data_IF_175057323508
#
_entry.id   IF_175057323508
#
_cell.length_a   1.000
_cell.length_b   1.000
_cell.length_c   1.000
_cell.angle_alpha   90.00
_cell.angle_beta   90.00
_cell.angle_gamma   90.00
#
_symmetry.space_group_name_H-M   'P 1'
#
loop_
_entity.id
_entity.type
_entity.pdbx_description
1 polymer ?
#
# COMPACT_ATOMS: atom_id res chain seq x y z
N UNK A 1 -9.20 17.05 16.15
CA UNK A 1 -10.88 16.59 16.38
C UNK A 1 -11.55 17.38 15.25
N UNK A 2 -11.56 16.38 14.01
CA UNK A 2 -12.40 16.84 12.36
C UNK A 2 -13.83 16.50 13.17
N UNK A 3 -14.56 17.43 13.44
CA UNK A 3 -15.50 16.72 13.31
C UNK A 3 -16.29 16.07 12.16
N UNK A 4 -16.47 14.87 12.13
CA UNK A 4 -17.26 13.84 11.19
C UNK A 4 -19.07 14.23 11.36
N UNK A 5 -18.64 14.74 9.86
CA UNK A 5 -20.20 15.22 9.82
C UNK A 5 -21.22 14.08 10.04
N UNK A 6 -22.13 14.54 10.61
CA UNK A 6 -23.14 13.88 11.50
C UNK A 6 -24.13 12.90 10.34
N UNK A 7 -23.88 11.68 10.13
CA UNK A 7 -24.43 10.41 9.33
C UNK A 7 -23.54 9.75 7.99
N UNK A 8 -22.40 9.74 8.44
CA UNK A 8 -21.48 8.78 7.25
C UNK A 8 -21.22 7.19 8.85
N UNK A 9 -22.12 6.52 7.87
CA UNK A 9 -21.51 4.99 8.73
C UNK A 9 -20.31 4.82 8.67
N UNK A 10 -19.58 4.56 9.52
CA UNK A 10 -18.20 4.04 9.61
C UNK A 10 -17.96 2.72 8.59
N UNK A 11 -17.13 3.11 8.11
CA UNK A 11 -16.41 1.83 6.59
C UNK A 11 -15.65 0.72 7.55
N UNK A 12 -16.77 -0.31 7.71
CA UNK A 12 -16.34 -1.29 7.90
C UNK A 12 -15.46 -2.00 6.54
N UNK A 13 -14.49 -3.27 7.33
CA UNK A 13 -13.47 -3.80 6.34
C UNK A 13 -14.38 -5.57 6.87
N UNK A 14 -14.60 -6.18 6.16
CA UNK A 14 -14.59 -7.74 6.30
C UNK A 14 -13.76 -8.57 4.88
N UNK A 15 -13.69 -9.98 5.44
CA UNK A 15 -13.25 -10.90 4.12
C UNK A 15 -14.49 -10.97 3.02
N UNK A 16 -14.21 -11.00 2.10
CA UNK A 16 -14.97 -11.13 0.90
C UNK A 16 -15.57 -12.31 0.45
N UNK A 17 -16.29 -13.14 1.20
CA UNK A 17 -16.61 -14.28 0.40
C UNK A 17 -16.29 -15.12 -0.78
N UNK A 18 -15.49 -16.59 -0.13
CA UNK A 18 -15.38 -16.83 -1.53
C UNK A 18 -13.79 -16.26 -1.64
N UNK A 19 -13.17 -15.28 -1.03
CA UNK A 19 -11.79 -14.90 -1.34
C UNK A 19 -10.83 -16.01 -0.14
N UNK A 20 -9.44 -15.67 -0.68
CA UNK A 20 -8.58 -16.62 -0.10
C UNK A 20 -7.61 -15.94 1.02
N UNK A 21 -7.11 -16.36 1.62
CA UNK A 21 -5.83 -15.62 2.44
C UNK A 21 -4.31 -16.56 1.79
N UNK A 22 -3.20 -16.09 1.59
CA UNK A 22 -2.01 -16.46 1.44
C UNK A 22 -1.46 -16.26 2.26
N UNK A 23 -0.44 -17.20 2.90
CA UNK A 23 0.27 -17.24 3.69
C UNK A 23 1.94 -17.40 3.00
N UNK A 24 2.59 -16.45 3.00
CA UNK A 24 4.01 -16.96 2.71
C UNK A 24 4.60 -17.18 3.65
N UNK A 25 5.07 -18.73 3.88
CA UNK A 25 5.97 -19.35 4.87
C UNK A 25 7.53 -19.83 4.48
N UNK A 26 8.10 -20.08 5.41
CA UNK A 26 9.50 -20.70 5.25
C UNK A 26 9.41 -21.43 4.55
N UNK A 27 8.21 -22.81 4.57
CA UNK A 27 7.71 -23.87 4.10
C UNK A 27 7.59 -23.80 3.06
N UNK A 28 8.40 -23.95 1.67
CA UNK A 28 8.01 -23.60 0.40
C UNK A 28 6.82 -23.94 -0.37
N UNK A 29 6.33 -25.87 -0.02
CA UNK A 29 5.60 -26.51 0.03
C UNK A 29 4.26 -26.10 0.06
N UNK A 30 3.99 -25.37 1.27
CA UNK A 30 2.69 -25.57 1.92
C UNK A 30 2.41 -23.87 0.79
N UNK A 31 3.22 -22.72 0.56
CA UNK A 31 2.95 -21.83 -0.55
C UNK A 31 2.57 -22.97 -1.82
N UNK A 32 3.11 -23.70 -2.47
CA UNK A 32 2.45 -24.32 -3.48
C UNK A 32 0.73 -24.88 -3.65
N UNK A 33 0.77 -25.92 -2.13
CA UNK A 33 -0.05 -26.27 -1.58
C UNK A 33 -1.53 -25.09 -1.58
N UNK A 34 -1.17 -24.08 -1.09
CA UNK A 34 -2.09 -23.16 -1.05
C UNK A 34 -2.27 -22.20 -2.82
N UNK A 35 -1.22 -22.15 -3.41
CA UNK A 35 -1.17 -21.52 -5.15
C UNK A 35 -2.37 -22.95 -5.89
N UNK A 36 -2.11 -23.77 -5.66
CA UNK A 36 -2.07 -25.02 -6.64
C UNK A 36 -3.38 -26.06 -6.10
N UNK A 37 -3.46 -26.28 -4.66
CA UNK A 37 -3.95 -27.69 -4.76
C UNK A 37 -5.34 -27.41 -3.38
N UNK A 38 -5.51 -25.53 -3.63
CA UNK A 38 -6.67 -25.23 -2.36
C UNK A 38 -6.29 -25.59 -1.28
N UNK A 39 -5.47 -25.48 -0.77
CA UNK A 39 -5.59 -25.62 1.31
C UNK A 39 -5.54 -23.71 1.54
N UNK A 40 -6.30 -23.96 2.13
CA UNK A 40 -6.60 -22.67 2.65
C UNK A 40 -5.56 -23.07 4.83
N UNK A 41 -5.67 -21.57 4.88
CA UNK A 41 -4.49 -21.90 6.14
C UNK A 41 -5.44 -21.01 7.17
N UNK A 42 -5.88 -20.99 8.62
CA UNK A 42 -5.48 -19.73 9.23
C UNK A 42 -4.84 -19.30 9.95
N UNK A 43 -4.97 -17.97 10.53
CA UNK A 43 -3.37 -17.86 11.64
C UNK A 43 -3.44 -18.26 12.48
N UNK A 44 -4.32 -18.71 13.50
CA UNK A 44 -4.07 -19.78 14.59
C UNK A 44 -3.17 -21.11 14.36
N UNK A 45 -3.38 -21.70 12.82
CA UNK A 45 -2.88 -22.69 12.63
C UNK A 45 -1.15 -22.46 12.32
N UNK A 46 -0.47 -21.52 11.87
CA UNK A 46 0.47 -20.70 11.72
C UNK A 46 1.26 -19.95 12.32
N UNK A 47 2.20 -20.88 13.41
CA UNK A 47 3.42 -19.90 13.77
C UNK A 47 3.84 -18.84 13.27
N UNK A 48 3.90 -17.37 13.71
CA UNK A 48 4.33 -16.54 13.36
C UNK A 48 5.77 -16.40 12.74
N UNK A 49 6.63 -17.13 13.59
CA UNK A 49 8.28 -17.53 13.44
C UNK A 49 8.40 -18.65 11.86
N UNK A 50 7.23 -19.04 11.52
CA UNK A 50 7.58 -19.78 10.37
C UNK A 50 7.25 -19.21 9.26
N UNK A 51 6.81 -17.77 9.04
CA UNK A 51 6.35 -16.85 7.79
C UNK A 51 8.11 -16.19 7.63
N UNK A 52 7.76 -15.94 6.26
CA UNK A 52 9.24 -15.40 5.52
C UNK A 52 9.17 -13.86 5.83
N UNK A 53 10.42 -13.60 6.67
CA UNK A 53 10.50 -12.35 7.25
C UNK A 53 11.31 -11.96 5.68
N UNK A 54 11.84 -10.46 5.92
CA UNK A 54 12.76 -9.86 4.99
C UNK A 54 12.28 -10.11 3.32
N UNK A 55 10.87 -10.03 2.79
CA UNK A 55 10.46 -10.11 1.57
C UNK A 55 10.68 -8.96 0.64
N UNK A 56 11.73 -8.99 -0.15
CA UNK A 56 12.31 -7.93 -0.59
C UNK A 56 11.64 -7.90 -1.85
N UNK A 57 11.84 -6.67 -3.01
CA UNK A 57 11.66 -5.93 -3.76
C UNK A 57 11.54 -7.30 -5.42
N UNK A 58 12.65 -7.87 -4.96
CA UNK A 58 13.26 -8.65 -6.13
C UNK A 58 12.64 -9.96 -6.14
N UNK A 59 12.36 -10.52 -4.58
CA UNK A 59 11.40 -11.41 -4.41
C UNK A 59 9.88 -11.22 -5.09
N UNK A 60 9.23 -10.39 -4.96
CA UNK A 60 7.72 -9.83 -5.62
C UNK A 60 7.85 -9.39 -7.10
N UNK A 61 8.67 -9.03 -7.45
CA UNK A 61 8.78 -8.38 -8.85
C UNK A 61 10.64 -7.95 -9.41
N UNK A 62 11.11 -9.19 -9.65
CA UNK A 62 12.32 -8.88 -10.12
C UNK A 62 12.89 -7.84 -11.01
N UNK A 63 13.86 -7.07 -11.35
CA UNK A 63 13.83 -6.57 -12.28
C UNK A 63 13.31 -6.31 -13.74
N UNK A 64 13.60 -7.26 -14.12
CA UNK A 64 12.52 -7.61 -15.53
C UNK A 64 11.51 -7.41 -15.75
N UNK A 65 10.94 -7.63 -14.72
CA UNK A 65 9.06 -7.34 -14.50
C UNK A 65 9.09 -5.72 -14.29
N UNK A 66 10.17 -5.30 -13.44
CA UNK A 66 10.20 -3.65 -14.03
C UNK A 66 9.82 -2.59 -15.07
N UNK A 67 10.28 -3.45 -16.09
CA UNK A 67 10.08 -2.62 -17.22
C UNK A 67 8.82 -2.84 -18.01
N UNK A 68 8.08 -3.56 -17.21
CA UNK A 68 6.32 -4.01 -17.74
C UNK A 68 5.75 -2.65 -16.86
N UNK A 69 5.21 -2.25 -17.46
CA UNK A 69 4.20 -0.59 -16.97
C UNK A 69 2.37 -1.45 -16.96
N UNK A 70 1.78 -2.25 -17.82
CA UNK A 70 0.71 -2.47 -17.77
C UNK A 70 0.01 -3.12 -16.15
N UNK A 71 -1.09 -3.09 -15.87
CA UNK A 71 -1.31 -3.81 -14.77
C UNK A 71 -1.29 -5.43 -14.63
N UNK A 72 -1.97 -6.04 -15.53
CA UNK A 72 -2.04 -7.25 -16.25
C UNK A 72 -0.81 -8.10 -16.01
N UNK A 73 0.52 -7.29 -16.80
CA UNK A 73 1.66 -7.78 -16.47
C UNK A 73 2.26 -7.95 -15.63
N UNK A 74 2.56 -6.73 -14.71
CA UNK A 74 2.77 -7.15 -13.49
C UNK A 74 2.03 -7.89 -12.12
N UNK A 75 0.78 -7.81 -12.70
CA UNK A 75 0.09 -8.60 -11.58
C UNK A 75 0.44 -10.42 -11.94
N UNK A 76 0.45 -10.49 -13.07
CA UNK A 76 1.09 -11.78 -14.01
C UNK A 76 2.26 -12.07 -13.20
N UNK A 77 3.05 -11.68 -12.96
CA UNK A 77 4.76 -12.07 -12.46
C UNK A 77 4.31 -11.85 -11.03
N UNK A 78 3.76 -11.71 -10.06
CA UNK A 78 3.63 -11.73 -8.82
C UNK A 78 4.50 -12.49 -7.97
N UNK A 79 5.50 -12.21 -7.52
CA UNK A 79 6.90 -13.45 -6.88
C UNK A 79 6.95 -14.16 -7.94
N UNK A 80 7.61 -13.46 -8.90
CA UNK A 80 8.49 -14.34 -9.94
C UNK A 80 9.66 -14.61 -9.22
N UNK A 81 10.53 -13.44 -8.50
CA UNK A 81 11.54 -13.78 -7.56
C UNK A 81 11.82 -15.02 -6.51
N UNK A 82 10.88 -15.42 -6.49
CA UNK A 82 10.39 -16.28 -5.30
C UNK A 82 11.22 -17.91 -6.01
N UNK A 83 12.23 -18.36 -5.16
CA UNK A 83 12.56 -19.51 -6.16
C UNK A 83 12.63 -20.65 -5.40
N UNK A 84 12.56 -22.35 -5.61
CA UNK A 84 12.88 -23.52 -5.18
C UNK A 84 13.46 -23.79 -5.87
N UNK A 85 14.72 -24.60 -5.35
CA UNK A 85 15.70 -25.15 -6.23
C UNK A 85 16.13 -24.76 -7.49
N UNK A 86 16.17 -23.69 -7.71
CA UNK A 86 16.02 -22.52 -9.01
C UNK A 86 14.70 -23.17 -10.31
N UNK A 87 13.55 -23.00 -9.37
CA UNK A 87 12.44 -23.20 -10.34
C UNK A 87 11.47 -21.68 -9.26
N UNK A 88 10.70 -21.25 -9.73
CA UNK A 88 9.44 -20.31 -9.55
C UNK A 88 8.91 -21.32 -8.69
N UNK A 89 8.58 -20.43 -7.59
CA UNK A 89 7.39 -20.89 -6.79
C UNK A 89 5.95 -20.19 -6.98
N UNK A 90 5.83 -19.35 -8.08
CA UNK A 90 4.59 -18.74 -8.33
C UNK A 90 5.06 -18.64 -9.62
N UNK A 91 3.90 -19.80 -10.37
CA UNK A 91 3.81 -19.57 -11.55
C UNK A 91 3.04 -18.51 -12.03
N UNK A 92 3.36 -17.92 -13.49
CA UNK A 92 2.18 -17.29 -14.06
C UNK A 92 0.79 -16.91 -13.62
N UNK A 93 0.46 -15.61 -13.27
CA UNK A 93 -1.24 -15.76 -12.76
C UNK A 93 -0.93 -16.38 -11.77
N UNK A 94 -0.37 -16.78 -10.80
CA UNK A 94 -0.40 -17.92 -9.80
C UNK A 94 -1.35 -17.61 -8.68
N UNK A 95 -1.01 -16.20 -8.63
CA UNK A 95 -1.35 -15.20 -7.20
C UNK A 95 -2.73 -14.61 -7.84
N UNK A 96 -3.07 -14.55 -9.01
CA UNK A 96 -4.18 -14.08 -9.34
C UNK A 96 -5.48 -15.39 -10.02
N UNK A 97 -4.70 -16.59 -10.21
CA UNK A 97 -5.98 -17.88 -10.27
C UNK A 97 -6.17 -18.43 -8.59
N UNK A 98 -5.44 -18.32 -7.71
CA UNK A 98 -5.88 -18.32 -6.31
C UNK A 98 -6.44 -17.70 -5.99
N UNK A 99 -7.17 -16.58 -6.23
CA UNK A 99 -8.42 -16.22 -5.99
C UNK A 99 -7.81 -15.39 -4.38
N UNK A 100 -6.88 -14.92 -4.17
CA UNK A 100 -6.52 -14.90 -2.68
C UNK A 100 -6.57 -13.20 -2.88
N UNK A 101 -7.25 -12.41 -1.31
CA UNK A 101 -7.33 -11.17 -1.00
C UNK A 101 -6.67 -10.23 0.00
N UNK A 102 -5.79 -11.42 0.60
CA UNK A 102 -5.42 -11.01 1.83
C UNK A 102 -4.05 -11.81 1.56
N UNK A 103 -3.16 -10.93 1.27
CA UNK A 103 -1.24 -11.87 1.70
C UNK A 103 -0.73 -11.61 3.19
N UNK A 104 -0.01 -13.00 3.56
CA UNK A 104 0.75 -12.62 4.96
C UNK A 104 1.98 -13.07 5.46
N UNK A 105 2.52 -12.18 5.52
CA UNK A 105 4.39 -12.66 6.46
C UNK A 105 4.67 -12.50 7.14
N UNK A 106 6.03 -12.65 7.65
CA UNK A 106 6.87 -12.24 8.77
C UNK A 106 7.55 -10.48 8.82
N UNK A 107 8.42 -9.96 9.39
CA UNK A 107 8.80 -8.99 9.74
C UNK A 107 9.54 -8.61 8.24
N UNK A 108 9.46 -7.11 8.55
CA UNK A 108 10.09 -6.49 7.41
C UNK A 108 9.76 -6.64 5.77
N UNK A 109 8.42 -6.66 5.46
CA UNK A 109 7.99 -6.75 4.10
C UNK A 109 7.89 -5.81 3.38
N UNK A 110 8.73 -6.11 2.04
CA UNK A 110 9.11 -5.18 1.35
C UNK A 110 10.25 -4.17 1.25
N UNK A 111 11.26 -4.94 1.86
CA UNK A 111 12.46 -4.21 1.43
C UNK A 111 13.29 -3.89 0.62
N UNK A 112 14.58 -4.07 0.05
CA UNK A 112 15.26 -3.86 -0.91
C UNK A 112 15.02 -2.27 -1.82
N UNK A 113 15.04 -2.59 -2.80
CA UNK A 113 14.64 -1.62 -3.80
C UNK A 113 13.47 -0.54 -3.77
N UNK A 114 13.05 0.42 -3.62
CA UNK A 114 12.22 1.35 -3.79
C UNK A 114 10.84 1.32 -5.10
N UNK A 115 10.99 0.04 -5.46
CA UNK A 115 9.78 -0.47 -6.54
C UNK A 115 8.41 -0.53 -5.92
N UNK A 116 7.54 0.45 -6.82
CA UNK A 116 6.36 0.63 -6.81
C UNK A 116 5.72 -0.62 -6.82
N UNK A 117 6.21 -1.01 -8.44
CA UNK A 117 5.80 -2.41 -8.78
C UNK A 117 5.82 -3.75 -7.56
N UNK A 118 6.63 -3.65 -7.11
CA UNK A 118 6.47 -4.73 -5.84
C UNK A 118 4.91 -4.81 -5.19
N UNK A 119 4.52 -3.26 -4.96
CA UNK A 119 3.11 -3.35 -3.83
C UNK A 119 1.86 -3.23 -4.85
N UNK A 120 1.84 -3.02 -6.37
CA UNK A 120 1.28 -3.24 -7.60
C UNK A 120 1.17 -4.76 -7.79
N UNK A 121 1.99 -5.32 -7.62
CA UNK A 121 1.91 -6.79 -8.28
C UNK A 121 0.65 -7.51 -7.87
N UNK A 122 0.83 -6.98 -6.17
CA UNK A 122 0.05 -7.63 -5.44
C UNK A 122 -1.43 -7.06 -5.53
N UNK A 123 -1.12 -5.96 -5.37
CA UNK A 123 -2.53 -4.86 -5.79
C UNK A 123 -3.26 -5.27 -7.12
N UNK A 124 -2.89 -5.59 -7.82
CA UNK A 124 -3.41 -5.87 -9.37
C UNK A 124 -3.81 -7.45 -9.30
N UNK A 125 -3.16 -8.43 -8.38
CA UNK A 125 -3.60 -9.07 -8.40
C UNK A 125 -4.66 -9.65 -7.55
N UNK A 126 -5.37 -8.33 -6.86
CA UNK A 126 -6.31 -8.95 -6.45
C UNK A 126 -6.28 -8.49 -4.61
N UNK A 127 -5.04 -8.73 -4.44
CA UNK A 127 -4.71 -8.43 -2.85
C UNK A 127 -5.42 -6.93 -2.36
N UNK A 128 -6.01 -6.85 -0.84
CA UNK A 128 -6.94 -5.67 -0.85
C UNK A 128 -6.18 -5.21 0.68
N UNK A 129 -5.37 -6.71 1.08
CA UNK A 129 -5.40 -6.58 2.73
C UNK A 129 -3.77 -7.03 2.77
N UNK A 130 -3.16 -6.38 3.59
CA UNK A 130 -1.06 -6.97 3.20
C UNK A 130 -0.92 -7.03 4.60
N UNK A 131 -0.76 -7.93 5.30
CA UNK A 131 -0.14 -8.14 6.57
C UNK A 131 1.10 -9.06 6.81
N UNK A 132 1.43 -8.32 8.02
CA UNK A 132 2.63 -8.51 8.02
C UNK A 132 3.14 -8.28 9.76
N UNK A 133 3.90 -8.61 10.25
CA UNK A 133 4.76 -8.37 11.65
C UNK A 133 5.40 -6.70 11.67
N UNK A 134 5.84 -6.41 10.61
CA UNK A 134 6.66 -5.17 10.03
C UNK A 134 6.78 -4.83 8.63
N UNK A 135 6.19 -3.58 8.28
CA UNK A 135 6.39 -3.41 6.98
C UNK A 135 8.10 -2.26 6.73
N UNK A 136 8.47 -2.59 5.89
CA UNK A 136 9.64 -1.38 5.12
C UNK A 136 9.24 0.05 4.99
N UNK A 137 9.58 0.72 5.71
CA UNK A 137 9.07 2.32 5.08
C UNK A 137 8.76 2.66 3.66
N UNK A 138 9.20 2.35 2.90
CA UNK A 138 8.96 2.50 1.60
C UNK A 138 8.35 2.09 0.97
N UNK A 139 8.01 0.36 1.03
CA UNK A 139 6.77 -0.12 0.50
C UNK A 139 5.32 -0.02 1.58
N UNK A 140 5.26 0.23 2.67
CA UNK A 140 4.12 1.10 3.30
C UNK A 140 3.76 2.01 3.07
N UNK A 141 4.44 3.05 2.51
CA UNK A 141 4.01 4.11 1.58
C UNK A 141 3.23 4.05 0.14
N UNK A 142 3.85 2.81 0.03
CA UNK A 142 3.57 2.48 -1.77
C UNK A 142 2.35 1.56 -1.66
N UNK A 143 2.38 0.79 -0.42
CA UNK A 143 1.02 0.63 -0.41
C UNK A 143 0.06 1.61 0.10
N UNK A 144 0.08 2.47 0.68
CA UNK A 144 -0.97 3.68 0.90
C UNK A 144 -1.45 4.19 -0.30
N UNK A 145 -0.55 4.58 -1.24
CA UNK A 145 -0.77 5.37 -2.45
C UNK A 145 -1.15 3.98 -3.56
N UNK A 146 -1.20 3.57 -3.64
CA UNK A 146 -2.31 2.56 -4.33
C UNK A 146 -3.57 2.20 -3.46
N UNK A 147 -4.01 2.20 -2.35
CA UNK A 147 -4.84 1.72 -1.31
C UNK A 147 -5.13 0.39 -0.71
N UNK A 148 -4.33 -0.27 -0.49
CA UNK A 148 -3.88 -1.57 0.22
C UNK A 148 -4.13 -0.87 1.52
N UNK A 149 -4.75 -1.43 2.40
CA UNK A 149 -5.30 -2.19 3.83
C UNK A 149 -3.61 -2.31 4.30
N UNK A 150 -3.20 -1.99 5.74
CA UNK A 150 -2.17 -2.91 5.78
C UNK A 150 -2.65 -3.13 7.71
N UNK A 151 -2.61 -4.15 8.03
CA UNK A 151 -2.43 -4.56 9.50
C UNK A 151 -1.37 -5.61 10.20
N UNK A 152 -1.98 -6.19 11.25
CA UNK A 152 -0.96 -7.11 11.97
C UNK A 152 -1.74 -8.35 11.60
N UNK A 153 -0.86 -9.69 13.10
CA UNK A 153 -1.90 -10.95 12.76
C UNK A 153 -2.99 -10.86 13.42
N UNK A 154 -3.48 -10.02 14.98
CA UNK A 154 -4.35 -9.76 15.51
C UNK A 154 -5.85 -9.34 14.44
N UNK A 155 -5.37 -8.31 13.61
CA UNK A 155 -6.28 -8.27 12.95
C UNK A 155 -6.83 -9.52 11.92
N UNK A 156 -6.06 -9.67 11.32
CA UNK A 156 -6.48 -11.18 10.42
C UNK A 156 -7.00 -12.49 11.55
N UNK A 157 -6.85 -12.58 12.27
CA UNK A 157 -7.59 -13.64 13.01
C UNK A 157 -9.22 -12.95 13.42
N UNK A 158 -9.32 -12.39 13.56
CA UNK A 158 -10.47 -11.52 13.68
C UNK A 158 -11.27 -11.29 12.19
N UNK A 159 -10.56 -10.82 11.25
CA UNK A 159 -11.06 -11.23 9.82
C UNK A 159 -11.43 -12.63 9.74
N UNK A 160 -10.89 -13.47 9.90
CA UNK A 160 -11.21 -14.69 9.50
C UNK A 160 -12.72 -15.51 10.72
N UNK A 161 -12.55 -14.84 11.82
CA UNK A 161 -13.58 -15.10 12.49
C UNK A 161 -14.83 -14.28 12.26
N UNK A 162 -14.98 -13.71 10.87
CA UNK A 162 -15.97 -13.29 10.53
C UNK A 162 -15.82 -11.98 10.80
N UNK A 163 -15.35 -11.15 11.74
CA UNK A 163 -15.46 -9.68 12.36
C UNK A 163 -15.52 -9.14 10.97
N UNK A 164 -16.36 -7.63 10.95
CA UNK A 164 -16.10 -6.34 10.30
C UNK A 164 -15.26 -5.39 11.20
N UNK A 165 -14.25 -5.51 10.38
CA UNK A 165 -13.41 -4.50 11.61
C UNK A 165 -13.27 -2.87 11.39
N UNK A 166 -13.32 -1.79 11.96
CA UNK A 166 -13.56 -0.69 11.67
C UNK A 166 -12.45 -0.03 10.62
N UNK A 167 -12.44 0.68 9.57
CA UNK A 167 -11.23 1.25 8.68
C UNK A 167 -10.53 1.87 9.81
N UNK A 168 -10.69 2.47 10.63
CA UNK A 168 -9.90 3.55 11.71
C UNK A 168 -8.80 2.40 12.42
N UNK A 169 -9.23 0.91 12.45
CA UNK A 169 -8.11 0.47 13.27
C UNK A 169 -6.85 -0.02 12.35
N UNK A 170 -7.60 0.10 10.97
CA UNK A 170 -6.51 -0.31 9.91
C UNK A 170 -5.71 1.14 9.38
N UNK A 171 -5.54 3.07 10.29
CA UNK A 171 -5.38 3.76 9.79
C UNK A 171 -4.97 4.28 11.15
N UNK A 172 -5.03 4.51 12.18
CA UNK A 172 -4.92 5.11 13.55
C UNK A 172 -3.57 5.30 13.90
N UNK A 173 -2.45 4.83 13.14
CA UNK A 173 -1.44 4.91 13.97
C UNK A 173 -0.84 5.96 12.70
N UNK A 174 -1.73 6.45 11.63
CA UNK A 174 -1.04 7.01 10.18
C UNK A 174 -1.58 8.66 11.00
N UNK A 175 -0.59 9.50 10.15
CA UNK A 175 -1.36 11.02 10.15
C UNK A 175 -2.76 11.29 9.26
N UNK A 176 -3.15 12.52 9.49
CA UNK A 176 -4.62 12.96 8.98
C UNK A 176 -4.63 12.98 7.49
N UNK A 177 -3.87 13.38 6.90
CA UNK A 177 -3.76 13.42 5.40
C UNK A 177 -3.13 11.87 4.92
N UNK A 178 -2.25 10.89 5.43
CA UNK A 178 -2.48 9.58 5.45
C UNK A 178 -3.25 8.86 5.49
N UNK A 179 -4.20 9.16 7.02
CA UNK A 179 -5.70 8.14 6.71
C UNK A 179 -6.90 9.03 5.39
N UNK A 180 -6.90 10.08 5.18
CA UNK A 180 -7.80 10.53 4.11
C UNK A 180 -7.33 9.81 2.96
N UNK A 181 -5.88 9.50 2.88
CA UNK A 181 -5.47 9.00 1.31
C UNK A 181 -5.84 7.54 1.32
N UNK A 182 -5.85 6.88 2.52
CA UNK A 182 -6.15 5.47 2.67
C UNK A 182 -7.93 5.38 2.48
N UNK A 183 -8.40 6.00 3.02
CA UNK A 183 -9.91 6.54 2.98
C UNK A 183 -10.37 6.36 1.73
N UNK A 184 -9.56 7.35 0.90
CA UNK A 184 -10.12 7.35 -0.66
C UNK A 184 -10.02 6.53 -1.54
N UNK A 185 -9.03 5.15 -1.41
CA UNK A 185 -8.64 4.06 -1.83
C UNK A 185 -7.08 4.47 -2.59
N UNK A 186 -6.11 5.49 -2.38
CA UNK A 186 -5.04 5.54 -2.58
C UNK A 186 -4.65 6.82 -3.19
N UNK A 187 -3.30 7.25 -3.83
CA UNK A 187 -2.99 8.78 -3.64
C UNK A 187 -3.68 9.32 -5.13
N UNK A 188 -4.44 8.64 -6.16
CA UNK A 188 -5.07 8.88 -7.14
C UNK A 188 -6.22 9.34 -7.04
N UNK A 189 -7.17 8.51 -6.40
CA UNK A 189 -8.28 8.89 -6.00
C UNK A 189 -8.69 10.36 -4.66
N UNK A 190 -7.68 10.59 -3.99
CA UNK A 190 -6.88 11.04 -3.27
C UNK A 190 -7.40 12.64 -3.88
N UNK A 191 -6.60 12.67 -5.09
CA UNK A 191 -6.48 13.76 -6.33
C UNK A 191 -6.77 14.04 -6.32
N UNK A 192 -8.06 13.38 -7.33
CA UNK A 192 -9.11 13.46 -7.81
C UNK A 192 -10.55 14.65 -6.91
N UNK A 193 -10.25 13.83 -6.11
CA UNK A 193 -11.26 14.20 -4.56
C UNK A 193 -10.81 15.90 -3.71
N UNK A 194 -9.67 15.99 -4.18
CA UNK A 194 -9.34 16.98 -3.42
C UNK A 194 -9.34 18.11 -4.46
N UNK A 195 -9.09 17.91 -5.97
CA UNK A 195 -9.27 18.73 -7.03
C UNK A 195 -10.63 19.20 -7.20
N UNK A 196 -11.63 17.96 -6.70
CA UNK A 196 -13.28 18.25 -7.22
C UNK A 196 -13.86 19.31 -5.88
N UNK A 197 -13.09 19.27 -5.05
CA UNK A 197 -13.02 19.96 -3.34
C UNK A 197 -14.26 19.16 -2.63
N UNK A 198 -13.99 17.86 -2.95
CA UNK A 198 -14.97 16.69 -1.72
C UNK A 198 -13.89 16.38 -1.11
N UNK A 199 -12.76 16.83 -0.81
CA UNK A 199 -11.71 16.72 0.43
C UNK A 199 -11.49 17.79 0.51
N UNK A 200 -10.98 18.31 1.64
CA UNK A 200 -10.09 19.55 2.21
C UNK A 200 -8.87 18.80 2.93
N UNK A 201 -8.02 19.66 2.94
CA UNK A 201 -6.79 19.23 4.02
C UNK A 201 -7.17 19.97 5.32
N UNK A 202 -6.84 19.75 6.60
CA UNK A 202 -6.42 20.26 7.72
C UNK A 202 -5.84 21.63 7.51
N UNK A 203 -6.28 22.23 8.43
CA UNK A 203 -6.01 23.68 8.85
C UNK A 203 -4.83 23.53 9.13
N UNK A 204 -3.32 24.30 8.70
CA UNK A 204 -2.36 24.59 9.34
C UNK A 204 -2.20 25.54 10.33
N UNK A 205 -2.15 25.39 11.68
CA UNK A 205 -2.77 26.13 12.67
C UNK A 205 -0.53 26.64 13.26
N UNK A 206 -0.27 26.47 13.09
CA UNK A 206 1.35 26.64 12.92
C UNK A 206 1.69 28.17 13.26
N UNK A 207 1.87 28.48 14.61
CA UNK A 207 1.89 30.21 15.36
C UNK A 207 2.92 30.48 14.50
N UNK A 208 3.17 31.91 14.16
CA UNK A 208 4.62 32.50 13.40
C UNK A 208 5.75 32.46 14.49
N UNK A 209 6.90 31.43 13.52
CA UNK A 209 7.94 30.94 14.25
C UNK A 209 9.28 31.42 13.00
N UNK A 210 10.86 31.14 13.80
CA UNK A 210 11.70 31.16 12.90
C UNK A 210 11.51 29.87 12.16
N UNK A 211 11.98 29.85 10.81
CA UNK A 211 11.97 28.85 9.77
C UNK A 211 12.85 28.36 9.58
N UNK A 212 13.51 27.41 9.44
CA UNK A 212 14.63 26.57 8.22
C UNK A 212 14.66 26.97 7.08
N UNK A 213 15.19 26.77 6.22
CA UNK A 213 15.19 26.53 4.49
C UNK A 213 14.19 25.94 3.91
N UNK A 214 14.11 24.58 4.61
CA UNK A 214 13.11 24.12 3.90
C UNK A 214 11.70 24.57 4.17
N UNK A 215 11.70 25.10 5.57
CA UNK A 215 9.69 25.56 5.96
C UNK A 215 10.03 26.74 5.31
N UNK A 216 10.74 27.52 5.17
CA UNK A 216 10.66 28.82 4.08
C UNK A 216 10.04 28.34 2.69
N UNK A 217 10.93 27.48 1.97
CA UNK A 217 10.87 27.37 1.02
C UNK A 217 9.33 26.37 0.64
N UNK A 218 8.77 25.80 1.33
CA UNK A 218 7.25 24.82 1.73
C UNK A 218 6.41 25.80 1.93
N UNK A 219 6.51 26.99 2.90
CA UNK A 219 5.55 28.11 3.18
C UNK A 219 5.32 28.99 1.79
N UNK A 220 6.72 29.43 0.79
CA UNK A 220 6.18 30.30 -0.58
C UNK A 220 5.55 29.55 -1.42
N UNK A 221 5.60 28.44 -1.42
CA UNK A 221 4.51 27.69 -2.27
C UNK A 221 3.53 26.75 -2.25
N UNK A 222 3.32 27.22 -0.92
CA UNK A 222 1.42 26.72 -0.06
C UNK A 222 0.60 26.82 -1.57
N UNK A 223 -0.19 25.98 -1.70
CA UNK A 223 -1.09 25.89 -2.56
C UNK A 223 -2.99 25.89 -1.24
N UNK A 224 -3.52 26.61 -1.82
CA UNK A 224 -4.76 26.74 -1.19
C UNK A 224 -4.64 27.48 0.48
N UNK A 225 -3.54 27.57 0.75
CA UNK A 225 -3.72 28.23 2.07
C UNK A 225 -2.85 29.66 1.88
N UNK A 226 -2.80 30.37 2.98
CA UNK A 226 -1.96 31.75 3.02
C UNK A 226 -0.67 31.87 2.24
N UNK A 227 -0.04 32.52 1.82
CA UNK A 227 1.04 32.02 1.33
C UNK A 227 2.30 33.09 2.24
N UNK A 228 3.38 32.48 2.69
CA UNK A 228 4.14 32.78 3.82
C UNK A 228 3.52 32.25 5.52
N UNK A 229 2.65 31.34 5.27
CA UNK A 229 2.24 31.07 6.13
C UNK A 229 3.35 30.19 6.71
N UNK A 230 3.73 30.40 8.31
CA UNK A 230 4.49 29.39 9.14
C UNK A 230 3.98 27.81 8.81
N UNK A 231 5.15 26.97 8.36
CA UNK A 231 4.63 25.50 8.48
C UNK A 231 5.93 24.93 9.47
N UNK A 232 5.15 23.53 9.99
CA UNK A 232 6.69 22.50 10.74
C UNK A 232 6.47 21.38 10.11
N UNK A 233 7.37 20.50 10.64
CA UNK A 233 7.45 18.71 10.44
C UNK A 233 5.74 18.71 10.91
N UNK A 234 4.93 17.74 10.26
CA UNK A 234 3.27 16.90 10.53
C UNK A 234 2.73 17.88 9.93
N UNK A 235 2.45 19.53 9.49
CA UNK A 235 1.93 19.97 9.03
C UNK A 235 1.43 19.51 7.62
N UNK A 236 0.00 19.60 7.40
CA UNK A 236 -1.07 19.10 6.01
C UNK A 236 -0.21 19.83 5.31
N UNK A 237 0.45 19.79 4.02
CA UNK A 237 0.53 20.59 2.80
C UNK A 237 0.20 20.31 1.75
N UNK A 238 -0.03 21.13 0.57
CA UNK A 238 0.04 21.47 -0.58
C UNK A 238 0.88 22.41 -1.26
N UNK A 239 2.37 21.74 -1.36
CA UNK A 239 2.92 22.79 -2.44
C UNK A 239 3.19 22.40 -4.07
N UNK A 240 3.11 23.66 -4.48
CA UNK A 240 3.13 23.70 -6.29
C UNK A 240 4.86 23.25 -6.12
N UNK A 241 5.19 22.44 -7.38
CA UNK A 241 6.28 22.18 -7.49
C UNK A 241 6.47 23.13 -8.76
N UNK A 242 7.86 23.83 -9.11
CA UNK A 242 8.25 24.12 -10.08
C UNK A 242 8.59 23.88 -10.83
N UNK A 243 9.61 22.45 -10.84
CA UNK A 243 10.09 21.72 -11.55
C UNK A 243 9.91 20.04 -11.31
N UNK A 244 9.83 19.09 -11.71
CA UNK A 244 9.97 17.75 -11.72
C UNK A 244 11.00 17.21 -12.86
N UNK A 245 11.65 15.84 -12.32
CA UNK A 245 12.76 15.22 -13.59
C UNK A 245 12.39 13.97 -13.48
N UNK A 246 11.97 13.28 -14.41
CA UNK A 246 12.18 11.72 -14.36
C UNK A 246 13.59 11.12 -15.27
N UNK A 247 13.69 9.73 -14.98
CA UNK A 247 14.67 9.26 -16.12
C UNK A 247 13.95 7.90 -16.35
N UNK A 248 14.89 7.30 -17.91
CA UNK A 248 14.19 6.62 -18.63
C UNK A 248 13.59 5.12 -18.28
N UNK A 249 13.91 5.18 -17.13
CA UNK A 249 13.49 3.40 -16.44
C UNK A 249 12.29 4.03 -15.52
N UNK A 250 11.68 4.91 -15.05
CA UNK A 250 10.71 5.49 -14.78
C UNK A 250 9.52 6.30 -15.94
N UNK A 251 9.97 6.55 -16.58
CA UNK A 251 9.45 7.50 -17.32
C UNK A 251 7.86 7.28 -18.24
N UNK A 252 8.01 5.96 -18.43
CA UNK A 252 7.37 5.21 -19.33
C UNK A 252 5.97 5.04 -18.64
N UNK A 253 6.44 4.42 -17.08
CA UNK A 253 5.46 4.07 -16.43
C UNK A 253 4.39 5.34 -15.38
N UNK A 254 5.41 6.54 -15.27
CA UNK A 254 4.73 7.53 -15.12
C UNK A 254 3.62 8.08 -16.37
N UNK A 255 4.35 7.96 -17.08
CA UNK A 255 2.99 8.92 -18.76
C UNK A 255 2.46 7.84 -18.53
N UNK A 256 2.28 6.31 -18.53
CA UNK A 256 1.19 5.78 -19.04
C UNK A 256 0.04 5.94 -17.19
N UNK A 257 0.80 5.64 -16.18
CA UNK A 257 -0.51 6.35 -15.26
C UNK A 257 -0.82 7.71 -15.29
N UNK A 258 0.10 8.92 -15.72
CA UNK A 258 -0.93 9.78 -15.83
C UNK A 258 -2.15 10.20 -17.15
N UNK A 259 -1.73 9.54 -18.29
CA UNK A 259 -2.24 9.43 -18.97
C UNK A 259 -3.83 8.43 -19.14
N UNK A 260 -3.73 7.38 -18.21
CA UNK A 260 -5.27 6.65 -17.34
C UNK A 260 -6.00 7.20 -16.30
N UNK A 261 -5.33 8.62 -15.21
CA UNK A 261 -5.92 8.74 -14.30
C UNK A 261 -6.10 9.95 -14.67
N UNK A 262 -5.57 11.32 -15.33
CA UNK A 262 -5.76 12.59 -15.74
C UNK A 262 -6.05 12.81 -17.67
#
# INVERSE_FOLDING_TARGET
>A
MIAMGAGQEERKIGLTPGKRVLFLTKNLDLIKQQLYDGLNLEMRDVNPEDLLDDINTDVMTPAWVCFDHEPAEIAKNAYAGLKHNGLRVFNENALINGNFEVIVSGQRKGTGSSRETAAQCERWAGIRIVIAASFAPIHERNNINLGQLMGDYSILERLQAGEEIPLAEFTDKYDDVTKIIIEKGGLFPFAKALKAGDVALPPINTSPKPMTMAEKIIARNLVGQAVGQCVKPHDPVIAQVQSGYSHEFTTAQVHTFLAEEY
#
